data_IF_367398935205
#
_entry.id   IF_367398935205
#
_cell.length_a   1.000
_cell.length_b   1.000
_cell.length_c   1.000
_cell.angle_alpha   90.00
_cell.angle_beta   90.00
_cell.angle_gamma   90.00
#
_symmetry.space_group_name_H-M   'P 1'
#
loop_
_entity.id
_entity.type
_entity.pdbx_description
1 polymer ?
#
# COMPACT_ATOMS: atom_id res chain seq x y z
N UNK A 1 -19.15 -20.51 2.22
CA UNK A 1 -18.25 -19.45 2.20
C UNK A 1 -17.23 -19.48 3.52
N UNK A 2 -16.90 -20.70 3.52
CA UNK A 2 -16.05 -21.21 4.71
C UNK A 2 -15.31 -21.96 3.96
N UNK A 3 -14.78 -22.32 2.95
CA UNK A 3 -13.72 -23.08 2.21
C UNK A 3 -12.21 -22.33 1.71
N UNK A 4 -12.77 -20.68 1.85
CA UNK A 4 -11.84 -20.12 1.34
C UNK A 4 -10.53 -19.66 2.31
N UNK A 5 -10.85 -19.64 3.46
CA UNK A 5 -10.22 -19.39 4.65
C UNK A 5 -9.50 -20.59 5.07
N UNK A 6 -9.53 -21.65 5.19
CA UNK A 6 -8.63 -22.72 5.15
C UNK A 6 -7.52 -23.07 4.29
N UNK A 7 -7.34 -22.37 3.10
CA UNK A 7 -6.40 -22.17 2.08
C UNK A 7 -5.24 -21.08 2.25
N UNK A 8 -5.44 -20.05 3.13
CA UNK A 8 -4.08 -19.16 3.56
C UNK A 8 -4.23 -19.64 5.25
N UNK A 9 -4.68 -20.13 5.78
CA UNK A 9 -4.91 -19.83 7.35
C UNK A 9 -5.32 -21.18 8.12
N UNK A 10 -4.42 -22.27 8.60
CA UNK A 10 -4.72 -23.20 9.42
C UNK A 10 -4.42 -22.97 10.91
N UNK A 11 -5.58 -24.25 11.53
CA UNK A 11 -5.62 -24.03 12.50
C UNK A 11 -4.58 -25.61 13.21
N UNK A 12 -3.61 -25.81 13.65
CA UNK A 12 -3.30 -27.26 14.16
C UNK A 12 -4.36 -27.75 15.45
N UNK A 13 -4.77 -28.75 14.77
CA UNK A 13 -5.92 -29.24 15.93
C UNK A 13 -5.64 -29.99 17.21
N UNK A 14 -4.14 -30.50 17.78
CA UNK A 14 -4.40 -30.24 18.99
C UNK A 14 -3.57 -29.55 20.01
N UNK A 15 -2.33 -28.60 19.23
CA UNK A 15 -1.96 -27.66 19.84
C UNK A 15 -2.84 -25.94 19.92
N UNK A 16 -3.91 -26.03 19.01
CA UNK A 16 -4.76 -24.99 18.54
C UNK A 16 -3.19 -23.73 17.87
N UNK A 17 -2.22 -24.51 17.51
CA UNK A 17 -1.44 -23.01 16.58
C UNK A 17 -2.09 -22.84 15.79
N UNK A 18 -1.89 -21.54 15.43
CA UNK A 18 -2.02 -20.95 14.31
C UNK A 18 -0.35 -21.03 12.69
N UNK A 19 -1.10 -21.38 11.68
CA UNK A 19 -0.17 -21.62 10.87
C UNK A 19 -0.46 -20.75 9.16
N UNK A 20 0.33 -20.40 8.78
CA UNK A 20 0.24 -19.48 7.56
C UNK A 20 0.41 -20.95 6.12
N UNK A 21 -0.58 -20.75 5.77
CA UNK A 21 -0.54 -22.22 4.80
C UNK A 21 -0.14 -21.71 3.16
N UNK A 22 -0.17 -20.17 2.63
CA UNK A 22 -0.37 -19.64 1.61
C UNK A 22 0.32 -18.47 1.91
N UNK A 23 1.16 -17.92 0.81
CA UNK A 23 1.49 -16.18 1.23
C UNK A 23 0.41 -15.00 0.90
N UNK A 24 0.67 -14.42 1.75
CA UNK A 24 -0.51 -13.34 2.62
C UNK A 24 -0.05 -12.02 2.01
N UNK A 25 -1.20 -11.43 1.31
CA UNK A 25 -0.54 -10.54 0.39
C UNK A 25 -1.55 -9.63 1.10
N UNK A 26 -1.03 -7.96 1.44
CA UNK A 26 -2.09 -6.89 1.79
C UNK A 26 -2.70 -6.12 0.93
N UNK A 27 -2.04 -6.43 -0.41
CA UNK A 27 -2.66 -5.55 -1.75
C UNK A 27 -3.94 -6.67 -1.93
N UNK A 28 -4.11 -7.42 -1.59
CA UNK A 28 -5.35 -8.36 -1.78
C UNK A 28 -5.99 -8.83 -0.90
N UNK A 29 -5.47 -8.80 0.76
CA UNK A 29 -6.67 -9.29 1.50
C UNK A 29 -5.61 -8.22 2.57
N UNK A 30 -6.36 -7.46 3.55
CA UNK A 30 -6.02 -7.27 4.93
C UNK A 30 -5.94 -7.68 5.72
N UNK A 31 -7.16 -8.75 5.57
CA UNK A 31 -7.60 -9.19 7.64
C UNK A 31 -8.20 -10.84 7.19
N UNK A 32 -8.37 -11.39 8.06
CA UNK A 32 -8.87 -12.64 7.96
C UNK A 32 -9.91 -13.05 9.58
N UNK A 33 -11.19 -13.00 9.12
CA UNK A 33 -11.85 -13.29 10.51
C UNK A 33 -12.44 -14.70 10.07
N UNK A 34 -12.34 -15.64 11.60
CA UNK A 34 -13.03 -16.90 11.51
C UNK A 34 -13.27 -17.41 13.09
N UNK A 35 -14.00 -18.43 13.57
CA UNK A 35 -14.79 -18.70 14.36
C UNK A 35 -13.74 -20.38 14.57
N UNK A 36 -12.76 -20.48 15.68
CA UNK A 36 -12.36 -21.19 15.64
C UNK A 36 -13.86 -21.97 17.18
N UNK A 37 -13.65 -23.57 16.94
CA UNK A 37 -14.86 -24.04 18.02
C UNK A 37 -13.72 -25.46 18.30
N UNK A 38 -13.38 -25.62 19.48
CA UNK A 38 -12.88 -26.96 20.21
C UNK A 38 -13.61 -27.90 19.95
N UNK A 39 -12.64 -28.90 19.93
CA UNK A 39 -13.37 -30.24 20.02
C UNK A 39 -14.01 -30.89 21.24
N UNK A 40 -13.73 -30.52 22.34
CA UNK A 40 -13.75 -30.74 23.72
C UNK A 40 -15.71 -29.75 23.62
N UNK A 41 -16.02 -29.39 23.01
CA UNK A 41 -17.22 -28.76 22.87
C UNK A 41 -17.38 -27.71 23.80
N UNK A 42 -16.16 -26.63 24.20
CA UNK A 42 -16.07 -25.39 24.99
C UNK A 42 -16.47 -24.50 23.89
N UNK A 43 -16.20 -22.99 24.52
CA UNK A 43 -17.02 -21.90 23.72
C UNK A 43 -15.67 -21.95 22.62
N UNK A 44 -16.59 -21.93 21.61
CA UNK A 44 -16.34 -21.03 20.61
C UNK A 44 -15.80 -19.75 20.75
N UNK A 45 -14.25 -19.30 19.80
CA UNK A 45 -13.59 -18.46 20.10
C UNK A 45 -13.08 -17.48 18.66
N UNK A 46 -13.73 -16.07 18.63
CA UNK A 46 -13.51 -15.20 17.45
C UNK A 46 -12.08 -15.44 17.53
N UNK A 47 -11.50 -15.37 16.27
CA UNK A 47 -10.26 -14.97 15.74
C UNK A 47 -9.83 -14.11 14.51
N UNK A 48 -9.06 -13.03 15.15
CA UNK A 48 -9.09 -12.11 13.37
C UNK A 48 -7.58 -11.94 13.88
N UNK A 49 -7.59 -12.26 12.24
CA UNK A 49 -5.73 -12.04 11.93
C UNK A 49 -5.81 -10.83 11.19
N UNK A 50 -4.94 -9.93 11.75
CA UNK A 50 -4.89 -8.36 10.64
C UNK A 50 -3.27 -8.91 10.07
N UNK A 51 -3.35 -8.88 8.84
CA UNK A 51 -1.91 -8.48 7.35
C UNK A 51 -1.51 -7.22 8.06
N UNK A 52 0.27 -7.19 7.90
CA UNK A 52 0.79 -5.88 8.08
C UNK A 52 0.89 -5.70 6.89
N UNK A 53 1.31 -4.66 6.40
CA UNK A 53 1.66 -4.06 5.26
C UNK A 53 2.89 -3.98 5.26
N UNK A 54 3.70 -4.53 4.13
CA UNK A 54 5.01 -4.50 3.83
C UNK A 54 5.71 -4.14 2.40
N UNK A 55 7.17 -3.41 2.25
CA UNK A 55 7.53 -2.28 1.59
C UNK A 55 7.82 -3.24 0.05
N UNK A 56 6.82 -3.92 -0.10
CA UNK A 56 6.89 -4.87 -1.46
C UNK A 56 6.40 -4.60 -3.21
N UNK A 57 5.63 -3.32 -2.98
CA UNK A 57 5.65 -2.53 -3.99
C UNK A 57 6.73 -1.10 -4.21
N UNK A 58 7.44 -1.08 -5.70
CA UNK A 58 7.82 0.30 -5.66
C UNK A 58 7.19 1.37 -6.65
N UNK A 59 7.22 2.59 -6.14
CA UNK A 59 6.80 3.45 -6.95
C UNK A 59 6.89 3.74 -8.00
N UNK A 60 5.88 3.74 -9.44
CA UNK A 60 5.34 3.67 -10.96
C UNK A 60 4.59 4.74 -11.12
N UNK A 61 5.34 5.56 -12.30
CA UNK A 61 4.74 6.05 -12.86
C UNK A 61 3.42 6.57 -14.29
N UNK A 62 2.67 6.39 -14.24
CA UNK A 62 1.59 5.57 -15.14
C UNK A 62 1.95 6.24 -17.12
N UNK A 63 3.08 7.26 -16.64
CA UNK A 63 3.15 7.63 -17.72
C UNK A 63 4.44 7.80 -17.91
N UNK A 64 5.64 7.66 -18.80
CA UNK A 64 7.22 7.90 -18.79
C UNK A 64 7.68 9.39 -19.33
N UNK A 65 6.92 10.00 -19.69
CA UNK A 65 7.03 11.49 -19.89
C UNK A 65 5.90 12.14 -20.00
N UNK A 66 5.78 13.62 -19.27
CA UNK A 66 5.28 14.87 -19.92
C UNK A 66 5.48 15.57 -20.60
N UNK A 67 5.14 16.47 -21.24
CA UNK A 67 5.52 17.66 -21.96
C UNK A 67 4.78 18.61 -21.05
N UNK A 68 5.40 19.63 -20.77
CA UNK A 68 4.87 20.64 -19.56
C UNK A 68 5.44 21.69 -20.98
N UNK A 69 4.45 22.84 -20.66
CA UNK A 69 4.76 24.29 -21.29
C UNK A 69 4.09 25.77 -20.05
N UNK A 70 5.60 26.19 -19.54
CA UNK A 70 5.11 27.11 -19.17
C UNK A 70 5.77 28.57 -20.21
N UNK A 71 4.40 29.40 -19.74
CA UNK A 71 4.81 30.84 -20.19
C UNK A 71 6.37 31.88 -19.73
N UNK A 72 7.26 32.27 -20.43
CA UNK A 72 8.01 33.12 -20.03
C UNK A 72 7.55 34.80 -18.85
N UNK A 73 5.94 34.52 -19.49
CA UNK A 73 5.32 35.62 -18.30
C UNK A 73 5.12 35.26 -17.14
N UNK A 74 5.15 33.54 -16.74
CA UNK A 74 4.69 33.23 -15.50
C UNK A 74 4.96 33.82 -14.50
N UNK A 75 4.46 33.96 -13.40
CA UNK A 75 4.80 34.60 -12.34
C UNK A 75 5.57 33.29 -11.51
N UNK A 76 6.70 34.20 -11.08
CA UNK A 76 7.47 33.84 -10.02
C UNK A 76 6.69 33.06 -8.62
N UNK A 77 6.95 31.31 -8.65
CA UNK A 77 6.25 30.87 -7.30
C UNK A 77 4.82 30.02 -7.46
N UNK A 78 4.52 30.59 -9.06
CA UNK A 78 3.14 29.96 -9.83
C UNK A 78 3.63 28.13 -9.98
N UNK A 79 2.66 27.54 -9.55
CA UNK A 79 2.82 26.00 -9.25
C UNK A 79 1.94 25.13 -10.52
N UNK A 80 2.85 24.07 -11.07
CA UNK A 80 2.25 23.28 -11.83
C UNK A 80 1.85 22.04 -11.31
N UNK A 81 0.47 21.58 -11.32
CA UNK A 81 0.26 19.97 -10.97
C UNK A 81 0.88 19.43 -11.93
N UNK A 82 1.75 17.92 -11.10
CA UNK A 82 2.31 16.91 -12.23
C UNK A 82 1.61 15.93 -11.75
N UNK A 83 1.16 14.33 -12.57
CA UNK A 83 1.30 13.25 -12.74
C UNK A 83 2.02 13.29 -11.64
N UNK A 84 1.37 12.50 -10.16
CA UNK A 84 2.44 11.48 -8.85
C UNK A 84 2.29 10.29 -9.73
N UNK A 85 3.26 9.28 -9.09
CA UNK A 85 3.57 8.17 -8.87
C UNK A 85 2.59 7.64 -8.59
N UNK A 86 2.52 6.30 -8.54
CA UNK A 86 1.31 5.40 -7.80
C UNK A 86 2.29 4.12 -7.29
N UNK A 87 1.74 3.57 -5.92
CA UNK A 87 2.63 2.70 -5.45
C UNK A 87 1.39 2.13 -4.53
N UNK A 88 1.63 0.57 -4.72
CA UNK A 88 0.28 -0.30 -3.96
C UNK A 88 0.42 0.08 -2.05
N UNK A 89 1.28 -0.17 -1.78
CA UNK A 89 1.76 -0.17 -0.37
C UNK A 89 1.04 0.73 0.35
N UNK A 90 0.49 1.05 1.47
CA UNK A 90 0.21 1.78 1.95
C UNK A 90 0.94 2.89 3.12
N UNK A 91 0.63 4.26 3.36
CA UNK A 91 1.34 4.78 3.96
C UNK A 91 1.39 4.45 5.33
N UNK A 92 3.13 4.32 5.87
CA UNK A 92 4.08 5.24 5.34
C UNK A 92 5.23 4.54 4.19
N UNK A 93 4.58 3.16 3.68
CA UNK A 93 5.44 2.52 2.91
C UNK A 93 5.22 2.87 1.32
N UNK A 94 4.03 3.63 1.20
CA UNK A 94 3.94 4.41 -0.33
C UNK A 94 4.83 5.20 -0.62
N UNK A 95 4.59 6.35 -1.54
CA UNK A 95 5.14 7.23 -2.42
C UNK A 95 5.66 8.55 -0.59
N UNK A 96 6.82 8.96 -0.17
CA UNK A 96 7.11 9.65 0.48
C UNK A 96 7.58 11.09 -0.28
N UNK A 97 8.53 10.70 -1.22
CA UNK A 97 9.05 12.08 -1.80
C UNK A 97 9.40 12.03 -3.34
N UNK A 98 9.88 13.26 -3.74
CA UNK A 98 10.33 13.23 -5.01
C UNK A 98 11.43 14.34 -5.43
N UNK A 99 12.30 13.70 -6.19
CA UNK A 99 13.82 14.74 -6.28
C UNK A 99 13.98 14.85 -8.27
N UNK A 100 14.02 16.21 -8.20
CA UNK A 100 14.46 16.50 -9.78
C UNK A 100 16.66 15.46 -10.30
N UNK A 101 16.27 14.69 -10.88
CA UNK A 101 17.49 14.32 -11.34
C UNK A 101 18.46 15.08 -11.85
N UNK A 102 17.94 15.70 -13.07
CA UNK A 102 18.84 16.57 -14.02
C UNK A 102 18.05 17.95 -14.79
N UNK A 103 18.29 18.59 -15.59
CA UNK A 103 17.91 19.59 -16.19
C UNK A 103 17.63 20.86 -15.54
N UNK A 104 17.15 21.27 -13.94
CA UNK A 104 17.03 22.29 -13.31
C UNK A 104 18.23 23.06 -12.55
N UNK A 105 18.38 23.40 -14.14
CA UNK A 105 19.67 24.54 -13.80
C UNK A 105 19.28 25.72 -13.16
N UNK A 106 20.01 26.40 -12.38
CA UNK A 106 19.95 27.11 -11.20
C UNK A 106 18.95 27.06 -10.52
N UNK A 107 18.78 26.33 -10.08
CA UNK A 107 17.49 25.65 -9.22
C UNK A 107 16.23 26.10 -9.97
N UNK A 108 15.99 26.46 -11.06
CA UNK A 108 14.54 27.27 -11.12
C UNK A 108 13.21 26.29 -10.93
N UNK A 109 13.44 25.32 -10.90
CA UNK A 109 12.52 24.31 -10.30
C UNK A 109 12.16 24.20 -8.85
N UNK A 110 11.08 23.34 -8.05
CA UNK A 110 10.83 22.69 -7.32
C UNK A 110 9.89 22.47 -6.89
N UNK A 111 9.67 20.91 -6.22
CA UNK A 111 8.83 19.89 -6.05
C UNK A 111 8.29 20.74 -4.78
N UNK A 112 6.91 20.61 -4.68
CA UNK A 112 5.82 20.85 -3.92
C UNK A 112 5.30 19.67 -3.66
N UNK A 113 4.95 18.65 -2.41
CA UNK A 113 4.32 17.83 -2.54
C UNK A 113 2.76 18.23 -1.40
N UNK A 114 1.50 18.83 -2.33
CA UNK A 114 0.41 18.56 -1.88
C UNK A 114 0.13 17.34 -1.51
N UNK A 115 0.16 16.76 0.12
CA UNK A 115 -0.53 15.39 0.22
C UNK A 115 -1.86 15.71 0.13
N UNK A 116 -2.47 14.67 -1.07
CA UNK A 116 -3.97 14.54 -1.27
C UNK A 116 -3.90 13.35 -0.41
N UNK A 117 -4.58 13.05 0.70
CA UNK A 117 -5.07 12.15 1.24
C UNK A 117 -5.77 11.79 0.58
N UNK A 118 -5.50 10.59 -0.49
CA UNK A 118 -6.77 10.21 -1.30
C UNK A 118 -7.52 9.80 -0.02
N UNK A 119 -9.36 9.57 -0.54
CA UNK A 119 -9.97 9.27 0.22
C UNK A 119 -10.39 7.91 0.52
#
# INVERSE_FOLDING_TARGET
MVECLFQYIGVEEISGELVVKSELDYEQRTSYDFLAIPVDGSKAIHVYVHVIDENDNAPIFPVPSVNIEISEYARLHSELALPSAIDADAPPLSIQKYRILSGNVNNAFRLVSNRVVQP
#
